data_IF_412780337365
#
_entry.id   IF_412780337365
#
_cell.length_a   1.000
_cell.length_b   1.000
_cell.length_c   1.000
_cell.angle_alpha   90.00
_cell.angle_beta   90.00
_cell.angle_gamma   90.00
#
_symmetry.space_group_name_H-M   'P 1'
#
loop_
_entity.id
_entity.type
_entity.pdbx_description
1 polymer ?
#
# COMPACT_ATOMS: atom_id res chain seq x y z
N UNK A 1 -42.82 16.73 -17.18
CA UNK A 1 -41.58 17.28 -16.76
C UNK A 1 -41.37 16.33 -15.52
N UNK A 2 -39.84 15.75 -16.28
CA UNK A 2 -39.40 14.64 -15.61
C UNK A 2 -37.58 14.97 -14.99
N UNK A 3 -37.69 15.44 -13.48
CA UNK A 3 -36.44 15.77 -12.92
C UNK A 3 -34.87 14.67 -13.02
N UNK A 4 -34.62 14.21 -13.91
CA UNK A 4 -33.06 12.93 -13.65
C UNK A 4 -32.30 13.60 -12.73
N UNK A 5 -32.87 12.99 -11.57
CA UNK A 5 -31.67 12.98 -10.57
C UNK A 5 -30.79 12.63 -11.17
N UNK A 6 -29.45 13.31 -11.32
CA UNK A 6 -27.95 13.23 -11.38
C UNK A 6 -27.69 12.51 -10.08
N UNK A 7 -27.68 11.07 -10.25
CA UNK A 7 -26.88 10.77 -9.13
C UNK A 7 -25.27 11.13 -9.09
N UNK A 8 -24.98 11.93 -8.16
CA UNK A 8 -23.30 12.44 -8.15
C UNK A 8 -22.81 10.86 -7.62
N UNK A 9 -22.18 10.37 -8.85
CA UNK A 9 -21.53 9.50 -8.27
C UNK A 9 -20.00 10.04 -7.26
N UNK A 10 -20.46 9.84 -5.75
CA UNK A 10 -19.09 10.39 -5.13
C UNK A 10 -17.86 9.44 -5.32
N UNK A 11 -17.04 10.00 -5.80
CA UNK A 11 -15.52 9.66 -5.72
C UNK A 11 -15.56 9.02 -4.05
N UNK A 12 -15.94 7.73 -4.02
CA UNK A 12 -15.20 6.83 -3.12
C UNK A 12 -14.26 6.65 -3.01
N UNK A 13 -13.34 7.47 -1.87
CA UNK A 13 -11.86 7.08 -1.98
C UNK A 13 -11.63 5.46 -1.94
N UNK A 14 -10.83 5.29 -2.90
CA UNK A 14 -10.44 3.91 -3.19
C UNK A 14 -8.96 3.58 -2.45
N UNK A 15 -9.57 2.70 -1.54
CA UNK A 15 -8.68 1.98 -0.62
C UNK A 15 -8.07 1.51 -1.66
N UNK A 16 -6.65 1.04 -0.86
CA UNK A 16 -5.27 0.50 -1.55
C UNK A 16 -4.62 -0.38 -0.31
N UNK A 17 -4.61 -1.28 -0.48
CA UNK A 17 -4.20 -2.27 -0.05
C UNK A 17 -2.43 -1.92 0.07
N UNK A 18 -2.04 -2.25 1.55
CA UNK A 18 -0.62 -2.30 1.85
C UNK A 18 -0.37 -3.10 2.76
N UNK A 19 1.67 -3.99 2.32
CA UNK A 19 1.68 -4.65 2.93
C UNK A 19 2.61 -4.58 3.73
N UNK A 20 2.93 -5.04 5.00
CA UNK A 20 3.74 -4.95 6.17
C UNK A 20 4.58 -5.75 6.29
N UNK A 21 5.68 -6.34 6.25
CA UNK A 21 6.58 -7.76 6.30
C UNK A 21 7.41 -6.96 7.40
N UNK A 22 7.74 -7.99 8.00
CA UNK A 22 8.93 -8.05 9.24
C UNK A 22 9.74 -7.98 8.60
N UNK A 23 10.86 -8.63 7.50
CA UNK A 23 12.06 -8.63 7.47
C UNK A 23 12.08 -8.70 5.57
N UNK A 24 13.26 -8.20 4.79
CA UNK A 24 13.37 -8.13 3.50
C UNK A 24 13.07 -9.74 2.65
N UNK A 25 13.45 -10.49 3.82
CA UNK A 25 14.00 -12.08 3.29
C UNK A 25 12.58 -12.80 3.68
N UNK A 26 11.32 -12.32 3.94
CA UNK A 26 10.07 -12.98 4.42
C UNK A 26 9.53 -12.40 3.12
N UNK A 27 9.94 -11.26 2.36
CA UNK A 27 8.86 -10.59 1.26
C UNK A 27 8.12 -11.70 0.15
N UNK A 28 9.39 -12.27 -0.49
CA UNK A 28 8.57 -13.39 -1.44
C UNK A 28 7.77 -14.01 -0.67
N UNK A 29 7.75 -14.62 0.49
CA UNK A 29 6.85 -15.64 1.70
C UNK A 29 6.19 -14.69 1.51
N UNK A 30 5.72 -13.70 2.02
CA UNK A 30 4.50 -12.75 2.62
C UNK A 30 3.94 -12.62 0.91
N UNK A 31 4.06 -12.35 -0.48
CA UNK A 31 3.86 -12.20 -1.25
C UNK A 31 2.17 -13.17 -2.13
N UNK A 32 3.36 -14.37 -1.68
CA UNK A 32 2.96 -15.74 -2.06
C UNK A 32 1.76 -15.93 -0.93
N UNK A 33 1.54 -16.09 0.07
CA UNK A 33 0.86 -15.94 1.30
C UNK A 33 -0.41 -14.94 1.17
N UNK A 34 0.31 -13.81 0.86
CA UNK A 34 -0.92 -12.71 0.85
C UNK A 34 -1.94 -13.04 -0.06
N UNK A 35 -1.66 -13.21 -1.66
CA UNK A 35 -1.93 -13.80 -2.47
C UNK A 35 -2.91 -14.72 -2.24
N UNK A 36 -2.73 -15.93 -1.81
CA UNK A 36 -3.59 -17.11 -1.61
C UNK A 36 -4.35 -16.69 -0.30
N UNK A 37 -4.54 -16.15 0.43
CA UNK A 37 -5.22 -14.87 1.15
C UNK A 37 -6.15 -14.31 0.21
N UNK A 38 -6.06 -13.59 -0.12
CA UNK A 38 -7.03 -12.95 -1.03
C UNK A 38 -7.82 -13.35 -2.14
N UNK A 39 -7.13 -14.17 -2.67
CA UNK A 39 -7.97 -15.08 -3.04
C UNK A 39 -9.06 -16.29 -2.74
N UNK A 40 -8.61 -16.79 -1.65
CA UNK A 40 -9.41 -16.85 -0.82
C UNK A 40 -10.54 -16.15 -0.12
N UNK A 41 -10.21 -14.80 -0.02
CA UNK A 41 -11.43 -13.54 0.35
C UNK A 41 -11.78 -13.31 -1.09
N UNK A 42 -11.96 -13.52 -1.91
CA UNK A 42 -12.32 -13.02 -3.60
C UNK A 42 -13.30 -14.27 -3.69
N UNK A 43 -12.89 -15.80 -3.24
CA UNK A 43 -13.70 -16.83 -3.41
C UNK A 43 -15.02 -16.76 -2.26
N UNK A 44 -14.93 -16.13 -1.65
CA UNK A 44 -16.15 -15.98 -0.75
C UNK A 44 -17.08 -14.67 -0.76
N UNK A 45 -17.06 -14.47 -1.44
CA UNK A 45 -17.62 -13.00 -1.59
C UNK A 45 -17.96 -12.00 -0.82
N UNK A 46 -16.40 -11.96 -0.18
CA UNK A 46 -16.19 -10.81 1.23
C UNK A 46 -15.69 -9.59 0.09
N UNK A 47 -16.75 -8.57 0.33
CA UNK A 47 -16.43 -7.44 -0.73
C UNK A 47 -15.28 -6.26 -0.53
N UNK A 48 -14.44 -6.38 0.93
CA UNK A 48 -13.69 -5.55 1.47
C UNK A 48 -12.41 -5.69 1.12
N UNK A 49 -11.93 -6.79 0.58
CA UNK A 49 -10.57 -7.00 -0.58
C UNK A 49 -10.67 -7.00 -1.47
N UNK A 50 -11.89 -7.20 -2.29
CA UNK A 50 -11.79 -8.02 -3.71
C UNK A 50 -11.34 -7.23 -4.69
N UNK A 51 -11.72 -5.63 -4.52
CA UNK A 51 -10.98 -4.96 -5.55
C UNK A 51 -10.19 -3.79 -5.31
N UNK A 52 -9.69 -3.95 -3.81
CA UNK A 52 -8.34 -2.53 -3.72
C UNK A 52 -7.00 -3.08 -4.28
N UNK A 53 -6.48 -2.66 -4.82
CA UNK A 53 -4.94 -2.57 -5.45
C UNK A 53 -3.76 -2.31 -3.96
N UNK A 54 -3.35 -3.23 -4.55
CA UNK A 54 -1.64 -2.96 -4.01
C UNK A 54 -0.69 -1.75 -4.24
N UNK A 55 -0.23 -0.99 -3.19
CA UNK A 55 0.12 0.40 -3.14
C UNK A 55 2.13 0.17 -3.47
N UNK A 56 1.87 -1.01 -2.27
CA UNK A 56 3.59 -1.41 -1.94
C UNK A 56 3.45 -1.96 -0.79
N UNK A 57 4.80 -2.71 -0.24
CA UNK A 57 5.05 -3.29 0.61
C UNK A 57 6.24 -2.25 1.68
N UNK A 58 5.89 -2.37 3.30
CA UNK A 58 6.76 -1.81 3.64
C UNK A 58 7.69 -2.91 4.88
N UNK A 59 8.77 -2.96 4.64
CA UNK A 59 9.64 -3.63 5.63
C UNK A 59 10.11 -3.40 6.36
N UNK A 60 9.64 -3.34 7.65
CA UNK A 60 10.50 -3.26 9.23
C UNK A 60 9.94 -4.06 10.30
N UNK A 61 10.81 -4.09 11.25
CA UNK A 61 10.78 -5.58 12.00
C UNK A 61 9.62 -4.80 13.26
N UNK A 62 9.32 -3.75 13.34
CA UNK A 62 8.42 -3.62 14.53
C UNK A 62 7.08 -2.98 13.83
N UNK A 63 6.64 -2.34 12.86
CA UNK A 63 5.72 -1.97 11.98
C UNK A 63 4.23 -3.24 12.10
N UNK A 64 5.35 -4.44 11.70
CA UNK A 64 3.96 -5.49 11.58
C UNK A 64 3.30 -5.65 12.82
N UNK A 65 4.10 -5.05 13.60
CA UNK A 65 3.29 -5.78 15.00
C UNK A 65 2.71 -5.18 16.08
N UNK A 66 2.66 -3.56 15.65
CA UNK A 66 2.66 -2.71 16.07
C UNK A 66 2.04 -1.27 15.58
N UNK A 67 1.12 -1.80 14.14
CA UNK A 67 0.10 -1.03 13.33
C UNK A 67 -0.60 -0.21 14.18
N UNK A 68 -0.48 1.15 14.09
CA UNK A 68 -1.37 2.44 14.83
C UNK A 68 -3.18 2.63 13.84
N UNK A 69 -4.43 2.33 14.17
CA UNK A 69 -5.58 2.17 13.90
C UNK A 69 -5.44 3.85 12.45
N UNK A 70 -4.87 4.33 12.65
CA UNK A 70 -4.72 5.91 11.85
C UNK A 70 -3.25 6.47 11.96
N UNK A 71 -3.21 7.26 11.29
CA UNK A 71 -1.91 8.44 11.30
C UNK A 71 -2.63 9.81 10.80
N UNK A 72 -2.33 10.76 11.39
CA UNK A 72 -2.88 11.94 11.32
C UNK A 72 -1.37 13.25 11.03
N UNK A 73 -1.43 13.91 9.99
CA UNK A 73 -0.46 14.47 9.34
C UNK A 73 -1.06 15.60 8.93
N UNK A 74 -0.05 16.99 8.92
CA UNK A 74 -0.14 18.29 8.26
C UNK A 74 0.28 18.50 6.51
N UNK A 75 -0.72 18.34 5.67
CA UNK A 75 -0.32 18.77 4.48
C UNK A 75 0.07 20.51 4.01
N UNK A 76 -0.73 21.16 4.83
CA UNK A 76 -0.60 22.31 4.71
C UNK A 76 -1.15 23.07 5.62
N UNK A 77 -0.45 24.15 5.83
CA UNK A 77 -1.46 25.59 6.88
C UNK A 77 -3.00 25.30 7.26
N UNK A 78 -3.15 24.33 5.72
CA UNK A 78 -4.75 24.51 6.22
C UNK A 78 -5.60 22.72 5.90
N UNK A 79 -4.84 21.96 5.83
CA UNK A 79 -5.19 20.70 5.48
C UNK A 79 -4.21 19.72 6.10
N UNK A 80 -5.16 18.43 7.17
CA UNK A 80 -4.51 17.79 7.74
C UNK A 80 -4.69 16.36 6.92
N UNK A 81 -4.37 15.23 6.73
CA UNK A 81 -4.04 13.99 5.89
C UNK A 81 -5.09 13.36 7.51
N UNK A 82 -5.48 12.25 6.94
CA UNK A 82 -6.12 11.15 8.24
C UNK A 82 -5.37 10.01 7.00
N UNK A 83 -4.78 9.35 7.37
CA UNK A 83 -4.92 7.76 6.64
C UNK A 83 -5.46 6.89 8.01
N UNK A 84 -6.19 6.36 7.20
CA UNK A 84 -6.95 4.93 8.30
C UNK A 84 -6.67 3.78 7.95
N UNK A 85 -6.67 2.85 8.84
CA UNK A 85 -6.59 1.58 8.87
C UNK A 85 -7.86 0.40 8.65
N UNK A 86 -8.88 0.47 7.79
CA UNK A 86 -9.53 0.21 7.93
C UNK A 86 -9.86 -1.75 8.50
N UNK A 87 -8.94 -2.25 7.90
CA UNK A 87 -9.11 -3.44 8.07
C UNK A 87 -7.88 -4.13 7.80
N UNK A 88 -7.17 -4.74 9.11
CA UNK A 88 -5.95 -5.26 8.71
C UNK A 88 -6.21 -6.65 9.36
N UNK A 89 -5.61 -7.40 8.29
CA UNK A 89 -5.04 -9.04 8.70
C UNK A 89 -3.55 -9.31 8.69
N UNK A 90 -3.42 -9.87 9.84
CA UNK A 90 -2.21 -10.69 10.12
C UNK A 90 -1.67 -11.77 10.32
N UNK A 91 -0.57 -12.30 9.81
CA UNK A 91 -0.38 -13.44 9.98
C UNK A 91 0.68 -14.19 11.13
N UNK A 92 0.86 -14.11 12.63
CA UNK A 92 1.75 -14.27 13.57
C UNK A 92 2.78 -13.18 13.62
N UNK A 93 2.62 -12.03 13.40
CA UNK A 93 4.13 -10.67 13.31
C UNK A 93 4.61 -11.07 12.20
N UNK A 94 4.80 -11.76 11.29
CA UNK A 94 5.74 -11.77 10.13
C UNK A 94 4.91 -11.21 8.75
N UNK A 95 3.86 -11.12 8.71
CA UNK A 95 3.06 -9.95 7.89
C UNK A 95 2.20 -9.63 8.16
N UNK A 96 1.15 -8.44 7.60
CA UNK A 96 -0.07 -7.66 7.64
C UNK A 96 0.15 -7.25 6.61
N UNK A 97 -1.54 -7.65 5.74
CA UNK A 97 -1.76 -6.86 5.06
C UNK A 97 -3.09 -5.86 5.41
N UNK A 98 -3.20 -4.37 5.05
CA UNK A 98 -3.74 -3.50 5.42
C UNK A 98 -4.91 -2.46 4.56
N UNK A 99 -5.86 -2.66 4.43
CA UNK A 99 -6.72 -1.55 3.64
C UNK A 99 -6.71 -0.10 4.29
N UNK A 100 -5.54 1.05 3.48
CA UNK A 100 -5.62 1.74 4.17
C UNK A 100 -6.32 2.78 2.81
N UNK A 101 -7.38 4.36 3.48
CA UNK A 101 -7.70 4.80 3.31
C UNK A 101 -6.88 6.72 3.06
N UNK A 102 -7.33 7.66 2.39
CA UNK A 102 -6.78 8.99 2.80
C UNK A 102 -7.83 9.81 2.66
N UNK A 103 -8.13 10.72 3.63
CA UNK A 103 -8.77 11.48 4.24
C UNK A 103 -8.10 12.78 4.34
N UNK A 104 -9.04 13.47 3.73
CA UNK A 104 -8.72 15.24 4.24
C UNK A 104 -9.80 15.78 5.40
N UNK A 105 -9.19 15.66 6.82
CA UNK A 105 -10.11 15.99 8.32
C UNK A 105 -11.07 17.03 7.93
N UNK A 106 -10.56 18.37 7.08
CA UNK A 106 -11.15 19.49 7.33
C UNK A 106 -12.31 19.36 6.60
N UNK A 107 -12.56 18.50 5.34
CA UNK A 107 -13.43 18.39 4.20
C UNK A 107 -14.24 17.09 4.44
N UNK A 108 -13.76 15.96 5.16
CA UNK A 108 -14.07 14.54 5.51
C UNK A 108 -14.35 14.34 3.62
N UNK A 109 -13.59 14.80 2.73
CA UNK A 109 -13.42 13.78 1.49
C UNK A 109 -11.81 12.97 1.53
N UNK A 110 -12.54 12.19 0.72
CA UNK A 110 -11.23 11.02 0.29
C UNK A 110 -9.86 11.20 -0.58
N UNK A 111 -9.05 11.21 -0.18
CA UNK A 111 -8.05 12.04 -0.87
C UNK A 111 -7.05 10.76 -1.89
N UNK A 112 -6.65 10.66 -3.11
CA UNK A 112 -5.54 9.85 -3.61
C UNK A 112 -4.47 9.58 -3.22
N UNK A 113 -3.85 8.48 -2.71
CA UNK A 113 -2.90 7.81 -2.18
C UNK A 113 -2.04 7.75 -2.84
N UNK A 114 -1.19 8.55 -2.52
CA UNK A 114 0.49 8.18 -3.88
C UNK A 114 1.10 7.14 -2.62
N UNK A 115 2.55 6.88 -3.44
CA UNK A 115 4.22 6.23 -2.83
C UNK A 115 4.52 7.45 -1.87
N UNK A 116 4.70 8.79 -2.27
CA UNK A 116 4.98 9.86 -1.26
C UNK A 116 4.43 9.80 -0.01
N UNK A 117 3.06 10.03 -0.45
CA UNK A 117 2.12 10.60 0.69
C UNK A 117 2.62 9.19 1.73
N UNK A 118 2.52 8.27 1.79
CA UNK A 118 2.34 7.27 2.30
C UNK A 118 3.94 6.59 2.86
N UNK A 119 5.14 6.80 1.87
CA UNK A 119 6.39 6.66 2.42
C UNK A 119 6.78 7.91 3.53
N UNK A 120 6.49 9.07 3.47
CA UNK A 120 6.49 10.25 4.46
C UNK A 120 5.45 9.66 6.09
N UNK A 121 4.54 9.20 5.76
CA UNK A 121 3.86 8.44 6.94
C UNK A 121 4.70 7.41 7.22
N UNK A 122 5.08 6.50 7.01
CA UNK A 122 6.14 5.61 7.31
C UNK A 122 7.49 5.98 7.82
N UNK A 123 7.73 6.77 6.90
CA UNK A 123 9.32 7.47 7.65
C UNK A 123 8.74 7.95 9.13
N UNK A 124 7.98 8.83 9.39
CA UNK A 124 7.13 9.71 10.21
C UNK A 124 7.42 8.38 11.74
N UNK A 125 6.46 7.15 11.25
CA UNK A 125 6.73 6.23 12.09
C UNK A 125 7.47 5.73 12.65
N UNK A 126 8.40 5.85 12.14
CA UNK A 126 9.76 4.78 12.30
C UNK A 126 11.09 5.55 12.89
N UNK A 127 10.48 7.07 13.00
CA UNK A 127 11.25 7.87 13.78
C UNK A 127 11.83 8.51 15.30
N UNK A 128 10.86 7.06 15.98
CA UNK A 128 11.04 6.59 17.36
C UNK A 128 11.71 5.75 17.42
N UNK A 129 12.26 4.72 16.66
CA UNK A 129 13.04 3.32 17.15
C UNK A 129 14.43 3.40 16.30
N UNK A 130 15.65 3.35 16.93
CA UNK A 130 16.62 3.80 16.23
C UNK A 130 17.86 3.07 15.46
N UNK A 131 17.50 1.98 15.52
CA UNK A 131 17.85 0.67 14.84
C UNK A 131 18.04 0.24 13.80
N UNK A 132 16.67 0.02 12.97
CA UNK A 132 16.36 -0.28 11.56
C UNK A 132 15.75 1.05 10.64
N UNK A 133 16.17 0.91 9.68
CA UNK A 133 15.95 1.97 8.08
C UNK A 133 15.32 0.93 7.54
N UNK A 134 13.56 0.98 7.68
CA UNK A 134 12.82 0.49 6.92
C UNK A 134 12.88 0.48 5.71
N UNK A 135 12.49 -0.20 4.96
CA UNK A 135 12.60 -0.08 3.26
C UNK A 135 11.01 -0.48 2.76
N UNK A 136 11.20 0.11 1.71
CA UNK A 136 9.69 0.38 0.90
C UNK A 136 9.88 -0.36 -0.47
N UNK A 137 8.63 -1.45 -1.03
CA UNK A 137 9.13 -2.06 -2.30
C UNK A 137 7.67 -1.92 -2.91
N UNK A 138 8.00 -0.02 -4.07
CA UNK A 138 6.74 -0.04 -4.73
C UNK A 138 5.83 -0.83 -5.72
N UNK A 139 4.54 -1.15 -5.58
CA UNK A 139 3.69 -2.38 -6.45
C UNK A 139 3.18 -1.76 -7.27
N UNK A 140 3.85 -2.13 -8.59
CA UNK A 140 3.61 -2.21 -10.50
C UNK A 140 2.83 -3.12 -10.49
N UNK A 141 1.98 -2.84 -11.82
CA UNK A 141 1.07 -3.50 -12.82
C UNK A 141 2.27 -4.28 -13.50
N UNK A 142 1.73 -5.47 -13.44
CA UNK A 142 2.66 -7.04 -14.34
C UNK A 142 2.80 -5.99 -15.86
N UNK A 143 1.81 -5.46 -16.38
CA UNK A 143 2.03 -4.83 -17.89
C UNK A 143 2.79 -3.50 -17.82
N UNK A 144 3.29 -3.27 -16.77
CA UNK A 144 3.89 -2.13 -16.89
C UNK A 144 5.69 -1.40 -17.44
N UNK A 145 5.21 -0.62 -18.10
CA UNK A 145 6.63 -0.73 -18.94
C UNK A 145 8.06 -0.38 -18.57
N UNK A 146 9.03 -1.20 -18.29
CA UNK A 146 10.17 -1.32 -17.33
C UNK A 146 10.69 0.53 -17.60
N UNK A 147 11.26 0.72 -18.56
CA UNK A 147 11.19 2.54 -18.41
C UNK A 147 10.51 3.14 -17.42
N UNK A 148 9.30 2.99 -17.24
CA UNK A 148 8.66 3.64 -16.79
C UNK A 148 8.82 3.36 -15.39
N UNK A 149 8.86 1.76 -14.49
CA UNK A 149 9.33 1.42 -13.70
C UNK A 149 10.76 2.05 -12.91
N UNK A 150 11.74 2.01 -14.52
CA UNK A 150 12.94 2.75 -13.21
C UNK A 150 12.85 4.12 -13.58
N UNK A 151 12.21 4.92 -14.45
CA UNK A 151 11.72 6.21 -13.76
C UNK A 151 11.13 6.55 -12.35
N UNK A 152 10.29 5.98 -12.05
CA UNK A 152 9.27 6.42 -10.98
C UNK A 152 10.38 5.51 -9.99
N UNK A 153 11.39 4.54 -9.64
CA UNK A 153 12.32 4.10 -8.69
C UNK A 153 13.29 4.76 -8.54
N UNK A 154 13.33 5.56 -9.90
CA UNK A 154 14.68 6.45 -9.12
C UNK A 154 14.11 7.92 -9.43
N UNK A 155 12.70 8.31 -9.21
CA UNK A 155 12.31 9.89 -8.79
C UNK A 155 11.99 9.21 -7.08
N UNK A 156 11.90 7.95 -6.93
CA UNK A 156 11.35 7.58 -5.24
C UNK A 156 13.00 7.74 -4.99
N UNK A 157 14.15 7.09 -5.13
CA UNK A 157 15.34 7.25 -4.43
C UNK A 157 15.53 8.40 -4.67
N UNK A 158 15.48 9.38 -5.07
CA UNK A 158 16.03 10.80 -4.85
C UNK A 158 15.30 11.60 -3.98
N UNK A 159 13.96 11.18 -3.76
CA UNK A 159 13.06 12.14 -2.81
C UNK A 159 13.43 11.12 -0.76
N UNK A 160 13.73 9.48 -1.29
CA UNK A 160 13.61 8.92 -0.10
C UNK A 160 15.07 8.30 -0.27
N UNK A 161 16.21 8.72 -0.15
CA UNK A 161 17.59 7.97 -0.42
C UNK A 161 17.52 6.84 0.77
N UNK A 162 18.12 5.37 0.17
CA UNK A 162 18.22 4.56 1.09
C UNK A 162 17.11 3.87 1.82
N UNK A 163 15.71 4.05 1.07
CA UNK A 163 14.37 3.41 1.86
C UNK A 163 13.21 2.71 0.71
N UNK A 164 14.50 2.76 -0.15
CA UNK A 164 13.37 1.85 -1.74
C UNK A 164 13.88 0.97 -1.79
N UNK A 165 13.37 -0.38 -1.69
CA UNK A 165 13.88 -1.65 -2.16
C UNK A 165 13.28 -1.96 -3.52
N UNK A 166 13.04 -3.02 -4.64
CA UNK A 166 12.90 -3.70 -5.43
C UNK A 166 11.23 -3.71 -5.29
N UNK A 167 11.08 -3.62 -6.83
CA UNK A 167 9.69 -3.40 -7.37
C UNK A 167 9.08 -5.10 -7.20
N UNK A 168 7.94 -4.55 -6.36
CA UNK A 168 6.61 -6.01 -6.06
C UNK A 168 5.61 -5.72 -7.72
N UNK A 169 5.51 -6.39 -8.50
CA UNK A 169 4.73 -7.05 -9.92
C UNK A 169 3.52 -7.54 -9.30
N UNK A 170 2.37 -6.59 -9.38
CA UNK A 170 0.76 -6.81 -9.33
C UNK A 170 0.11 -7.16 -10.77
N UNK A 171 -0.30 -8.84 -10.86
CA UNK A 171 -1.11 -9.18 -11.79
C UNK A 171 -2.33 -8.30 -11.81
N UNK A 172 -2.67 -7.87 -12.90
CA UNK A 172 -4.57 -7.17 -12.36
C UNK A 172 -6.11 -7.50 -12.65
N UNK A 173 -5.24 -8.91 -13.62
CA UNK A 173 -6.64 -9.99 -13.67
C UNK A 173 -6.81 -11.28 -12.29
N UNK A 174 -5.55 -11.59 -11.89
CA UNK A 174 -5.28 -12.35 -10.78
C UNK A 174 -5.18 -11.93 -9.34
N UNK A 175 -4.68 -10.34 -9.24
CA UNK A 175 -4.00 -10.05 -8.58
C UNK A 175 -2.70 -10.61 -7.31
N UNK A 176 -1.92 -11.13 -8.34
CA UNK A 176 -0.87 -12.55 -8.06
C UNK A 176 0.45 -11.67 -7.69
N UNK A 177 0.98 -11.74 -6.90
CA UNK A 177 2.30 -10.72 -6.56
C UNK A 177 3.73 -11.62 -6.73
N UNK A 178 4.76 -11.08 -7.81
CA UNK A 178 5.92 -11.10 -7.93
C UNK A 178 6.70 -10.41 -7.51
N UNK A 179 8.26 -10.74 -7.46
CA UNK A 179 9.26 -10.21 -7.28
C UNK A 179 10.17 -10.04 -8.95
N UNK A 180 10.85 -9.18 -8.92
CA UNK A 180 12.00 -9.10 -10.49
C UNK A 180 12.47 -10.43 -10.44
N UNK A 181 13.09 -10.91 -9.35
CA UNK A 181 14.01 -11.87 -9.58
C UNK A 181 13.25 -13.09 -9.97
N UNK A 182 11.97 -13.42 -9.54
CA UNK A 182 11.22 -14.66 -10.40
C UNK A 182 10.84 -14.43 -11.76
N UNK A 183 11.10 -13.45 -12.35
CA UNK A 183 10.65 -13.33 -14.15
C UNK A 183 12.24 -14.43 -14.61
N UNK A 184 12.88 -14.70 -14.07
CA UNK A 184 14.06 -15.32 -14.72
C UNK A 184 13.60 -16.72 -15.39
N UNK A 185 12.25 -17.19 -14.42
CA UNK A 185 12.03 -18.30 -14.57
C UNK A 185 10.49 -19.15 -15.04
N UNK A 186 10.14 -18.32 -15.67
CA UNK A 186 9.03 -18.75 -16.86
C UNK A 186 8.94 -18.19 -18.38
#
# INVERSE_FOLDING_TARGET
MMTTITEEVRDVPVARLFLFVRRTDDLASACRQVEEFLAFCRSRQSDSFANERFLGAWMDEHTVTSLPQGWVRPLSATQTLLLTMREIFALWGIWSVASIEAVCLETNEGMALSHNLLLDALIALTQGDTGTVGAYSPVFARGTPMEQVHAEINQLNRLYPLRIAGPIFCDPDTGSLSLQGEWLHH
#
